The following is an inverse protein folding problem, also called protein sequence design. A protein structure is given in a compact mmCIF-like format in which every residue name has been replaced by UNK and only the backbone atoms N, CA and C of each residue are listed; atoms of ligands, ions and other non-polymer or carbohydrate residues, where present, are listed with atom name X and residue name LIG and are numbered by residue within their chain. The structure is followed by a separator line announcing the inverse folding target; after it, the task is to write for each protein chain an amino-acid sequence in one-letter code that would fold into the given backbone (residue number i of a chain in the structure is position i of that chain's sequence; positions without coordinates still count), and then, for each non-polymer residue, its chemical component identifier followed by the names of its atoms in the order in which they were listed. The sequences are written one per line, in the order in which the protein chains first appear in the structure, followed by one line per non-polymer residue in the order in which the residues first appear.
data_IF_654864645717
#
_entry.id   IF_654864645717
#
_cell.length_a   1.000
_cell.length_b   1.000
_cell.length_c   1.000
_cell.angle_alpha   90.00
_cell.angle_beta   90.00
_cell.angle_gamma   90.00
#
_symmetry.space_group_name_H-M   'P 1'
#
loop_
_entity.id
_entity.type
_entity.pdbx_description
1 polymer ?
#
# COMPACT_ATOMS: atom_id res chain seq x y z
N UNK A 1 -20.82 -43.49 -2.56
CA UNK A 1 -19.08 -44.22 -2.15
C UNK A 1 -18.41 -43.13 -2.15
N UNK A 2 -17.80 -42.91 -1.03
CA UNK A 2 -17.25 -41.88 -0.66
C UNK A 2 -15.54 -41.57 -1.18
N UNK A 3 -15.70 -40.54 -2.03
CA UNK A 3 -14.25 -40.16 -2.75
C UNK A 3 -13.22 -39.47 -1.81
N UNK A 4 -12.33 -40.41 -1.07
CA UNK A 4 -11.67 -39.51 -0.06
C UNK A 4 -10.43 -39.00 -1.01
N UNK A 5 -10.44 -37.03 -0.94
CA UNK A 5 -9.84 -36.77 -1.58
C UNK A 5 -7.94 -36.81 -1.29
N UNK A 6 -7.38 -37.04 -2.23
CA UNK A 6 -5.99 -37.55 -1.58
C UNK A 6 -5.43 -35.93 -1.11
N UNK A 7 -4.86 -36.56 -0.13
CA UNK A 7 -3.69 -35.07 0.09
C UNK A 7 -2.18 -35.64 -0.71
N UNK A 8 -1.89 -34.89 -1.36
CA UNK A 8 -1.24 -35.22 -2.11
C UNK A 8 0.16 -34.56 -1.20
N UNK A 9 1.41 -35.27 -0.48
CA UNK A 9 1.87 -35.02 0.28
C UNK A 9 3.57 -34.46 -0.32
N UNK A 10 3.83 -33.43 -0.36
CA UNK A 10 5.43 -33.37 -1.45
C UNK A 10 6.25 -32.88 -0.09
N UNK A 11 7.26 -33.78 0.00
CA UNK A 11 8.85 -33.46 0.70
C UNK A 11 9.70 -32.42 -0.29
N UNK A 12 9.36 -31.58 1.00
CA UNK A 12 10.38 -30.77 0.48
C UNK A 12 11.97 -30.59 1.04
N UNK A 13 13.27 -30.06 0.26
CA UNK A 13 14.55 -30.78 0.42
C UNK A 13 15.27 -30.18 1.89
N UNK A 14 14.66 -29.55 2.48
CA UNK A 14 14.90 -29.61 3.72
C UNK A 14 13.92 -29.61 5.64
N UNK A 15 13.48 -30.55 5.18
CA UNK A 15 12.85 -31.68 6.60
C UNK A 15 11.83 -30.91 7.12
N UNK A 16 11.34 -29.71 6.47
CA UNK A 16 9.64 -29.32 7.23
C UNK A 16 9.09 -29.52 6.35
N UNK A 17 8.05 -29.60 7.11
CA UNK A 17 6.29 -29.78 6.98
C UNK A 17 5.81 -28.53 6.27
N UNK A 18 6.12 -28.15 5.58
CA UNK A 18 5.05 -27.08 4.70
C UNK A 18 3.61 -27.49 3.97
N UNK A 19 2.93 -28.05 5.00
CA UNK A 19 1.65 -28.26 5.03
C UNK A 19 1.16 -27.49 3.18
N UNK A 20 1.33 -27.91 2.44
CA UNK A 20 0.81 -26.66 0.72
C UNK A 20 -0.41 -26.25 1.23
N UNK A 21 -1.24 -25.45 0.78
CA UNK A 21 -2.13 -24.50 -0.04
C UNK A 21 -3.15 -25.81 -0.36
N UNK A 22 -4.33 -26.26 0.24
CA UNK A 22 -4.89 -27.49 -0.73
C UNK A 22 -5.38 -26.76 -2.18
N UNK A 23 -5.38 -27.14 -3.29
CA UNK A 23 -5.53 -26.74 -4.56
C UNK A 23 -7.51 -26.54 -4.63
N UNK A 24 -7.69 -25.02 -4.87
CA UNK A 24 -8.94 -24.50 -5.29
C UNK A 24 -9.10 -24.76 -6.91
N UNK A 25 -10.29 -25.51 -7.22
CA UNK A 25 -10.46 -25.30 -8.57
C UNK A 25 -11.21 -24.22 -9.09
N UNK A 26 -10.86 -23.30 -10.24
CA UNK A 26 -11.33 -22.48 -11.07
C UNK A 26 -12.55 -21.48 -10.97
N UNK A 27 -13.42 -22.70 -11.04
CA UNK A 27 -15.22 -22.75 -10.80
C UNK A 27 -15.43 -22.85 -9.51
N UNK A 28 -14.85 -23.07 -8.65
CA UNK A 28 -15.01 -22.90 -6.85
C UNK A 28 -14.77 -21.39 -6.79
N UNK A 29 -13.43 -20.85 -7.19
CA UNK A 29 -12.49 -19.78 -6.73
C UNK A 29 -13.53 -18.99 -6.90
N UNK A 30 -14.03 -18.60 -8.47
CA UNK A 30 -15.18 -17.53 -8.71
C UNK A 30 -16.45 -17.25 -7.48
N UNK A 31 -17.44 -18.73 -7.27
CA UNK A 31 -18.16 -18.99 -6.57
C UNK A 31 -17.51 -18.07 -4.36
N UNK A 32 -16.51 -18.96 -4.60
CA UNK A 32 -15.85 -18.28 -3.31
C UNK A 32 -15.94 -16.64 -3.16
N UNK A 33 -15.07 -16.12 -4.24
CA UNK A 33 -15.07 -14.50 -4.50
C UNK A 33 -16.88 -13.93 -4.14
N UNK A 34 -17.50 -14.63 -4.72
CA UNK A 34 -19.05 -14.12 -5.16
C UNK A 34 -19.47 -14.20 -3.14
N UNK A 35 -19.36 -15.24 -2.86
CA UNK A 35 -19.96 -15.23 -1.28
C UNK A 35 -19.01 -14.36 -0.54
N UNK A 36 -18.16 -14.33 -0.75
CA UNK A 36 -16.85 -13.30 0.55
C UNK A 36 -17.23 -11.73 0.06
N UNK A 37 -17.38 -11.22 -0.72
CA UNK A 37 -18.05 -10.07 -1.25
C UNK A 37 -19.81 -10.08 -1.11
N UNK A 38 -20.36 -10.77 -1.09
CA UNK A 38 -21.77 -10.77 -0.71
C UNK A 38 -21.92 -10.50 0.81
N UNK A 39 -20.97 -11.53 1.36
CA UNK A 39 -20.78 -11.21 3.24
C UNK A 39 -20.15 -9.69 3.22
N UNK A 40 -19.63 -9.13 2.83
CA UNK A 40 -18.61 -7.73 3.08
C UNK A 40 -19.92 -6.85 2.62
N UNK A 41 -20.46 -6.70 1.90
CA UNK A 41 -21.64 -5.95 1.36
C UNK A 41 -23.10 -5.76 2.06
N UNK A 42 -22.71 -7.08 3.28
CA UNK A 42 -24.00 -7.41 4.49
C UNK A 42 -24.70 -8.22 4.73
N UNK A 43 -24.35 -9.46 3.52
CA UNK A 43 -25.89 -10.00 3.42
C UNK A 43 -25.19 -11.50 4.29
N UNK A 44 -26.47 -12.03 4.92
CA UNK A 44 -26.11 -13.44 6.03
C UNK A 44 -26.32 -14.63 5.18
N UNK A 45 -25.38 -15.64 5.74
CA UNK A 45 -25.40 -16.58 5.03
C UNK A 45 -26.21 -17.66 4.72
N UNK A 46 -27.88 -17.23 5.41
CA UNK A 46 -28.55 -17.46 4.66
C UNK A 46 -29.00 -16.88 3.30
N UNK A 47 -28.77 -15.89 3.23
CA UNK A 47 -29.72 -14.86 1.82
C UNK A 47 -28.79 -15.29 1.13
N UNK A 48 -27.42 -15.61 1.13
CA UNK A 48 -26.32 -15.98 0.27
C UNK A 48 -26.80 -17.01 -0.45
N UNK A 49 -27.22 -18.46 0.70
CA UNK A 49 -27.45 -19.48 0.24
C UNK A 49 -28.74 -19.58 -0.81
N UNK A 50 -29.71 -18.94 -0.87
CA UNK A 50 -30.78 -18.37 -1.69
C UNK A 50 -30.73 -18.12 -2.95
N UNK A 51 -29.26 -16.89 -2.72
CA UNK A 51 -29.22 -16.15 -3.91
C UNK A 51 -28.52 -16.80 -5.16
N UNK A 52 -27.62 -17.80 -4.54
CA UNK A 52 -26.64 -18.59 -4.94
C UNK A 52 -27.06 -19.87 -5.58
N UNK A 53 -28.10 -20.38 -5.18
CA UNK A 53 -29.01 -21.34 -5.12
C UNK A 53 -27.85 -22.47 -4.27
N UNK A 54 -27.28 -22.64 -3.19
CA UNK A 54 -26.66 -23.74 -2.80
C UNK A 54 -26.63 -23.44 -1.17
N UNK A 55 -25.87 -24.70 -0.54
CA UNK A 55 -26.46 -25.06 0.78
C UNK A 55 -25.75 -23.96 1.58
N UNK A 56 -26.64 -23.69 3.02
CA UNK A 56 -26.04 -22.59 3.74
C UNK A 56 -24.49 -23.66 4.52
N UNK A 57 -24.58 -24.91 4.45
CA UNK A 57 -22.89 -25.12 4.89
C UNK A 57 -22.03 -25.36 3.79
N UNK A 58 -22.70 -25.12 2.68
CA UNK A 58 -22.06 -24.42 1.39
C UNK A 58 -21.43 -23.15 1.12
N UNK A 59 -21.97 -22.21 1.93
CA UNK A 59 -21.60 -20.85 2.14
C UNK A 59 -20.48 -20.77 3.39
N UNK A 60 -20.61 -21.93 4.19
CA UNK A 60 -19.98 -21.69 5.42
C UNK A 60 -18.37 -22.18 4.83
N UNK A 61 -18.81 -23.35 4.70
CA UNK A 61 -17.04 -23.49 3.71
C UNK A 61 -16.79 -22.42 2.65
N UNK A 62 -17.22 -22.32 2.07
CA UNK A 62 -16.51 -21.35 1.20
C UNK A 62 -16.12 -19.85 1.69
N UNK A 63 -17.32 -19.22 2.91
CA UNK A 63 -16.41 -18.48 3.48
C UNK A 63 -14.85 -18.85 4.77
N UNK A 64 -15.30 -19.79 4.93
CA UNK A 64 -13.52 -20.37 5.64
C UNK A 64 -12.61 -20.68 4.22
N UNK A 65 -12.83 -20.97 2.97
CA UNK A 65 -11.78 -21.43 1.97
C UNK A 65 -11.98 -20.13 2.07
N UNK A 66 -12.27 -18.98 1.61
CA UNK A 66 -11.76 -17.52 1.27
C UNK A 66 -10.79 -16.96 1.45
N UNK A 67 -10.33 -17.21 3.11
CA UNK A 67 -8.77 -17.18 3.62
C UNK A 67 -7.93 -17.60 2.67
N UNK A 68 -8.24 -18.97 2.55
CA UNK A 68 -6.94 -19.96 1.87
C UNK A 68 -7.28 -19.61 0.50
N UNK A 69 -7.96 -18.88 -0.29
CA UNK A 69 -8.01 -18.67 -1.70
C UNK A 69 -7.12 -17.25 -1.82
N UNK A 70 -7.55 -16.44 -0.18
CA UNK A 70 -6.92 -15.07 -0.46
C UNK A 70 -5.34 -15.13 -0.45
N UNK A 71 -4.80 -16.51 0.49
CA UNK A 71 -3.22 -16.35 0.66
C UNK A 71 -2.98 -17.31 -0.33
N UNK A 72 -3.53 -17.95 -0.86
CA UNK A 72 -2.65 -18.49 -2.49
C UNK A 72 -2.80 -17.00 -3.66
N UNK A 73 -3.99 -16.65 -3.96
CA UNK A 73 -3.47 -15.61 -4.62
C UNK A 73 -2.90 -14.39 -4.11
N UNK A 74 -2.37 -14.08 -2.91
CA UNK A 74 -1.18 -13.79 -2.64
C UNK A 74 0.45 -14.27 -2.95
N UNK A 75 0.47 -15.42 -2.72
CA UNK A 75 1.67 -15.93 -2.98
C UNK A 75 1.93 -16.11 -4.99
N UNK A 76 0.53 -16.01 -5.19
CA UNK A 76 0.65 -16.12 -6.93
C UNK A 76 0.76 -14.53 -7.68
N UNK A 77 0.53 -13.30 -6.00
CA UNK A 77 0.78 -12.09 -6.74
C UNK A 77 2.11 -11.58 -7.07
N UNK A 78 2.05 -11.15 -8.54
CA UNK A 78 3.49 -10.17 -8.66
C UNK A 78 3.37 -9.61 -8.17
N UNK A 79 4.17 -8.71 -6.96
CA UNK A 79 4.39 -7.66 -6.28
C UNK A 79 5.17 -6.77 -7.22
N UNK A 80 6.05 -7.40 -7.82
CA UNK A 80 7.13 -6.50 -8.69
C UNK A 80 6.49 -5.62 -9.33
N UNK A 81 5.90 -6.54 -10.13
CA UNK A 81 5.29 -6.03 -11.98
C UNK A 81 4.24 -5.13 -11.27
N UNK A 82 3.42 -5.47 -10.03
CA UNK A 82 2.23 -4.32 -9.38
C UNK A 82 2.96 -3.12 -9.12
N UNK A 83 4.18 -3.33 -7.93
CA UNK A 83 4.90 -2.01 -7.34
C UNK A 83 5.28 -1.19 -8.44
N UNK A 84 6.16 -1.91 -9.71
CA UNK A 84 6.55 -1.02 -11.17
C UNK A 84 5.44 -0.12 -11.92
N UNK A 85 4.48 -0.75 -11.99
CA UNK A 85 2.53 -0.31 -12.09
C UNK A 85 2.22 1.30 -11.34
N UNK A 86 2.37 0.63 -10.22
CA UNK A 86 1.74 2.12 -9.65
C UNK A 86 3.19 2.93 -9.56
N UNK A 87 4.17 2.91 -9.28
CA UNK A 87 4.54 3.68 -9.81
C UNK A 87 4.73 4.63 -10.52
N UNK A 88 4.77 4.00 -11.92
CA UNK A 88 4.64 4.67 -13.04
C UNK A 88 3.03 5.00 -12.96
N UNK A 89 2.24 4.90 -12.58
CA UNK A 89 0.81 5.23 -12.39
C UNK A 89 0.81 7.02 -11.96
N UNK A 90 1.38 6.52 -10.71
CA UNK A 90 1.52 8.14 -9.96
C UNK A 90 2.05 9.06 -10.64
N UNK A 91 3.14 8.62 -11.89
CA UNK A 91 4.27 9.62 -12.25
C UNK A 91 3.48 9.96 -13.59
N UNK A 92 2.37 9.43 -14.03
CA UNK A 92 1.77 9.78 -15.14
C UNK A 92 1.21 10.81 -14.78
N UNK A 93 0.29 10.53 -13.71
CA UNK A 93 -0.95 11.49 -13.27
C UNK A 93 -0.16 12.79 -13.18
N UNK A 94 1.05 12.65 -12.34
CA UNK A 94 2.25 13.78 -11.87
C UNK A 94 1.85 14.93 -12.89
N UNK A 95 2.84 14.28 -14.14
CA UNK A 95 3.30 14.84 -15.10
C UNK A 95 2.02 15.52 -16.19
N UNK A 96 0.72 14.50 -16.38
CA UNK A 96 -0.35 14.82 -17.03
C UNK A 96 -0.89 16.40 -16.42
N UNK A 97 -1.52 15.98 -15.01
CA UNK A 97 -1.84 17.32 -14.38
C UNK A 97 -0.88 18.30 -14.37
N UNK A 98 0.40 18.42 -13.89
CA UNK A 98 1.71 19.69 -14.40
C UNK A 98 1.50 19.81 -15.60
N UNK A 99 1.10 19.74 -17.03
CA UNK A 99 1.12 19.83 -18.19
C UNK A 99 0.04 20.08 -18.34
N UNK A 100 -1.31 19.83 -17.73
CA UNK A 100 -2.79 20.05 -17.68
C UNK A 100 -2.51 21.90 -17.32
N UNK A 101 -1.87 22.11 -16.04
CA UNK A 101 -1.91 23.18 -15.18
C UNK A 101 -1.18 24.46 -15.75
N UNK A 102 -0.13 23.97 -16.80
CA UNK A 102 0.72 24.95 -17.79
C UNK A 102 -0.02 25.44 -19.05
N UNK A 103 -1.16 24.34 -19.28
CA UNK A 103 -1.79 24.42 -20.84
C UNK A 103 -3.27 25.02 -20.39
N UNK A 104 -3.43 25.30 -18.95
CA UNK A 104 -4.72 25.79 -18.05
C UNK A 104 -4.70 27.75 -18.73
N UNK A 105 -5.89 28.42 -19.48
CA UNK A 105 -5.74 29.29 -18.84
C UNK A 105 -6.53 29.84 -17.91
N UNK A 106 -7.53 29.33 -17.55
CA UNK A 106 -8.25 29.68 -16.34
C UNK A 106 -7.64 29.64 -14.56
N UNK A 107 -7.37 30.61 -13.53
CA UNK A 107 -6.28 30.19 -12.89
C UNK A 107 -7.65 29.24 -11.90
N UNK A 108 -8.75 28.94 -11.54
CA UNK A 108 -9.35 27.94 -10.57
C UNK A 108 -8.82 26.51 -11.06
N UNK A 109 -8.99 26.37 -12.53
CA UNK A 109 -8.50 25.08 -13.21
C UNK A 109 -6.98 24.75 -12.93
N UNK A 110 -6.09 26.03 -13.54
CA UNK A 110 -5.46 25.41 -12.89
C UNK A 110 -4.74 25.13 -11.66
N UNK A 111 -5.11 26.02 -10.36
CA UNK A 111 -4.95 25.41 -9.19
C UNK A 111 -5.30 23.94 -9.03
N UNK A 112 -6.48 23.27 -9.06
CA UNK A 112 -7.45 21.88 -9.60
C UNK A 112 -6.09 20.60 -9.79
N UNK A 113 -6.05 21.37 -11.35
CA UNK A 113 -4.72 20.51 -11.74
C UNK A 113 -3.46 20.24 -10.99
N UNK A 114 -2.85 21.46 -10.44
CA UNK A 114 -1.73 21.38 -9.30
C UNK A 114 -2.30 20.67 -7.94
N UNK A 115 -3.22 21.02 -7.32
CA UNK A 115 -3.64 19.78 -6.42
C UNK A 115 -4.16 18.51 -6.49
N UNK A 116 -4.12 18.20 -7.96
CA UNK A 116 -4.52 16.59 -8.45
C UNK A 116 -2.59 16.08 -8.43
N UNK A 117 -1.80 17.17 -9.16
CA UNK A 117 0.02 16.95 -9.25
C UNK A 117 0.68 16.37 -8.18
N UNK A 118 0.13 17.39 -6.92
CA UNK A 118 0.48 17.45 -5.36
C UNK A 118 0.10 16.26 -4.89
N UNK A 119 -1.04 15.84 -5.17
CA UNK A 119 -1.88 14.28 -4.45
C UNK A 119 -1.33 13.04 -4.95
N UNK A 120 -0.84 13.36 -6.44
CA UNK A 120 -0.42 12.27 -7.00
C UNK A 120 1.77 11.90 -6.26
N UNK A 121 1.75 13.05 -6.62
CA UNK A 121 3.09 12.98 -5.59
C UNK A 121 3.30 12.47 -3.95
N UNK A 122 2.46 13.02 -3.45
CA UNK A 122 1.98 12.70 -1.79
C UNK A 122 1.60 10.64 -2.33
N UNK A 123 0.90 10.32 -2.73
CA UNK A 123 0.84 8.71 -3.04
C UNK A 123 2.20 8.37 -3.70
N UNK A 124 2.98 8.44 -4.23
CA UNK A 124 4.17 8.03 -4.85
C UNK A 124 4.80 8.38 -4.00
N UNK A 125 5.37 9.23 -3.34
CA UNK A 125 6.07 9.31 -1.90
C UNK A 125 5.67 8.13 -1.04
N UNK A 126 4.49 7.74 -0.64
CA UNK A 126 4.16 6.83 0.60
C UNK A 126 4.14 5.23 -0.54
N UNK A 127 3.90 5.28 -1.42
CA UNK A 127 4.34 3.95 -2.10
C UNK A 127 6.18 3.29 -1.58
N UNK A 128 6.74 5.00 -2.32
CA UNK A 128 8.00 4.61 -1.99
C UNK A 128 8.47 4.32 -0.51
N UNK A 129 8.50 5.09 0.43
CA UNK A 129 7.97 4.49 1.82
C UNK A 129 8.26 3.30 2.15
N UNK A 130 7.12 2.59 1.74
CA UNK A 130 5.92 1.66 2.45
C UNK A 130 6.87 0.45 1.73
N UNK A 131 7.72 0.61 0.30
CA UNK A 131 8.73 -0.44 -0.19
C UNK A 131 9.64 -0.17 0.30
N UNK A 132 10.35 0.59 1.10
CA UNK A 132 11.72 0.84 1.78
C UNK A 132 12.65 1.48 0.59
N UNK A 133 12.45 1.71 -0.15
CA UNK A 133 13.38 2.68 -1.58
C UNK A 133 13.28 3.73 -0.93
N UNK A 134 12.28 4.63 -0.34
CA UNK A 134 12.75 6.34 1.02
C UNK A 134 12.71 5.77 2.43
N UNK A 135 13.85 5.71 2.78
CA UNK A 135 13.54 5.66 4.37
C UNK A 135 12.68 6.70 5.45
N UNK A 136 12.93 8.04 5.00
CA UNK A 136 12.27 9.44 5.53
C UNK A 136 12.00 10.22 4.25
N UNK A 137 11.17 10.85 4.28
CA UNK A 137 10.87 12.28 3.76
C UNK A 137 11.78 13.13 4.52
N UNK A 138 12.66 13.76 3.66
CA UNK A 138 14.42 14.73 4.49
C UNK A 138 12.66 15.83 4.97
N UNK A 139 12.60 15.52 6.45
CA UNK A 139 12.26 17.16 6.86
C UNK A 139 13.27 18.03 6.93
N UNK A 140 12.73 19.03 5.87
CA UNK A 140 13.49 20.69 5.64
C UNK A 140 13.63 21.55 6.86
N UNK A 141 14.15 20.93 8.07
CA UNK A 141 13.86 22.02 9.23
C UNK A 141 13.88 23.60 8.24
N UNK A 142 13.58 24.24 8.26
CA UNK A 142 12.86 25.62 7.80
C UNK A 142 13.11 26.57 8.40
N UNK A 143 14.62 27.46 8.97
CA UNK A 143 14.82 28.49 10.15
C UNK A 143 14.32 29.70 9.06
N UNK A 144 13.09 29.90 9.67
CA UNK A 144 11.72 31.05 9.15
C UNK A 144 12.94 32.58 9.82
N UNK A 145 12.89 33.30 9.15
CA UNK A 145 12.72 34.51 9.76
C UNK A 145 12.12 35.09 11.09
N UNK A 146 11.32 34.44 11.53
CA UNK A 146 10.35 34.85 12.81
C UNK A 146 10.98 33.59 14.13
N UNK A 147 12.48 33.39 14.34
CA UNK A 147 12.55 32.69 15.26
C UNK A 147 12.93 33.91 16.40
N UNK A 148 12.64 33.76 17.35
CA UNK A 148 12.66 34.39 18.53
C UNK A 148 14.45 34.49 18.67
N UNK A 149 15.13 34.64 18.54
CA UNK A 149 16.89 34.76 18.46
C UNK A 149 17.18 35.67 19.66
N UNK A 150 16.14 36.69 20.20
CA UNK A 150 16.33 37.58 21.27
C UNK A 150 16.01 37.20 22.72
N UNK A 151 15.21 35.82 22.78
CA UNK A 151 15.50 34.59 23.87
C UNK A 151 16.71 34.50 23.42
N UNK A 152 17.34 34.61 24.94
CA UNK A 152 18.60 34.08 25.23
C UNK A 152 18.69 32.26 24.91
N UNK A 153 17.34 31.69 25.59
CA UNK A 153 17.57 30.49 25.59
C UNK A 153 17.39 29.85 24.12
N UNK A 154 16.77 30.67 23.12
CA UNK A 154 16.55 30.16 21.72
C UNK A 154 18.02 30.09 20.91
N UNK A 155 18.50 31.31 21.10
CA UNK A 155 19.56 31.96 20.91
C UNK A 155 20.70 30.51 21.24
N UNK A 156 21.01 30.14 22.48
CA UNK A 156 22.18 29.59 22.51
C UNK A 156 21.53 27.69 22.16
N UNK A 157 20.21 27.47 22.06
CA UNK A 157 20.28 26.58 21.48
C UNK A 157 20.16 26.27 20.28
N UNK A 158 20.56 27.27 19.36
CA UNK A 158 20.89 27.69 18.19
C UNK A 158 22.20 27.52 17.92
N UNK A 159 22.99 28.17 18.82
CA UNK A 159 24.69 28.19 18.66
C UNK A 159 25.42 26.90 19.11
N UNK A 160 24.58 26.26 19.72
CA UNK A 160 24.98 24.47 20.61
C UNK A 160 24.48 23.47 19.25
N UNK A 161 23.68 24.05 18.87
CA UNK A 161 23.42 23.05 17.11
C UNK A 161 24.44 23.33 16.15
N UNK A 162 25.09 24.87 15.79
CA UNK A 162 25.54 24.94 15.40
C UNK A 162 27.30 23.89 15.68
N UNK A 163 27.70 24.48 16.61
CA UNK A 163 28.53 23.96 17.41
C UNK A 163 28.68 22.02 17.01
N UNK A 164 27.82 21.84 17.46
CA UNK A 164 27.44 19.93 17.27
C UNK A 164 27.24 19.36 16.07
N UNK A 165 27.07 20.32 14.88
CA UNK A 165 27.05 20.03 13.32
C UNK A 165 28.46 20.71 13.20
N UNK A 166 29.27 21.34 13.52
CA UNK A 166 30.70 21.40 13.00
C UNK A 166 31.19 20.12 13.52
N UNK A 167 31.02 19.55 15.21
CA UNK A 167 32.00 18.59 15.30
C UNK A 167 31.43 17.19 14.73
N UNK A 168 30.75 17.54 14.26
CA UNK A 168 30.17 16.17 13.15
C UNK A 168 30.21 16.33 12.20
N UNK A 169 31.53 17.32 11.27
CA UNK A 169 31.89 17.63 9.94
C UNK A 169 31.21 18.54 8.96
N UNK A 170 30.30 19.41 9.48
CA UNK A 170 29.40 19.89 8.47
C UNK A 170 30.11 21.52 9.13
N UNK A 171 30.64 22.04 7.78
CA UNK A 171 31.57 22.58 7.94
C UNK A 171 31.21 24.38 7.48
N UNK A 172 30.15 24.32 6.64
CA UNK A 172 29.45 25.33 5.87
C UNK A 172 28.49 25.90 6.69
N UNK A 173 28.02 25.66 7.56
CA UNK A 173 27.18 26.67 8.70
C UNK A 173 27.68 27.80 9.14
N UNK A 174 27.29 28.55 9.34
CA UNK A 174 28.54 29.99 9.56
C UNK A 174 28.28 29.76 11.26
N UNK A 175 29.57 30.62 11.60
CA UNK A 175 29.63 31.52 13.18
C UNK A 175 30.02 32.82 11.89
#
# INVERSE_FOLDING_TARGET
MSDTGKKTMMLSKKGEFQAGLPVIHKARQSRIRQVQEMKLSGFRPGEIATKLGISRRQVDRDLKDGKILSRLMAQEFDQDSFLGDSIKFWLQIRWKSMRDSEMCQEENARIGHRRNAMTAQEKLVKELQDCGLLAKVPQRLLLGADLPFEDPEVRQAYLDFLILARDRGEKNLGV
#
